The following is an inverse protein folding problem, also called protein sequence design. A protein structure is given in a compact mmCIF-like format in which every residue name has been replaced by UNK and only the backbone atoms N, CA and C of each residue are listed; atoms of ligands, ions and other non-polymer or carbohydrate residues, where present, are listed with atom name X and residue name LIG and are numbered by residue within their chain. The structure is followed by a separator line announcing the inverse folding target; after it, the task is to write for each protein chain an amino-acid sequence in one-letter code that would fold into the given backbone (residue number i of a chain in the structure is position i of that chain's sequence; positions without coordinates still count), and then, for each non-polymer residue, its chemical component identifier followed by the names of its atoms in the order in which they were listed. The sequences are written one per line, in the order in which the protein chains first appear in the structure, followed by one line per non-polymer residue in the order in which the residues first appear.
data_IF_624673412017
#
_entry.id   IF_624673412017
#
_cell.length_a   1.000
_cell.length_b   1.000
_cell.length_c   1.000
_cell.angle_alpha   90.00
_cell.angle_beta   90.00
_cell.angle_gamma   90.00
#
_symmetry.space_group_name_H-M   'P 1'
#
loop_
_entity.id
_entity.type
_entity.pdbx_description
1 polymer ?
#
# COMPACT_ATOMS: atom_id res chain seq x y z
N UNK A 1 17.65 -19.23 -1.92
CA UNK A 1 17.77 -18.85 -3.46
C UNK A 1 16.20 -17.97 -3.32
N UNK A 2 16.28 -17.06 -4.54
CA UNK A 2 14.98 -16.29 -4.20
C UNK A 2 14.24 -16.55 -5.09
N UNK A 3 13.18 -16.48 -4.59
CA UNK A 3 11.51 -17.53 -4.61
C UNK A 3 11.25 -16.68 -6.18
N UNK A 4 11.60 -15.40 -6.71
CA UNK A 4 10.88 -14.72 -7.81
C UNK A 4 12.14 -14.49 -8.38
N UNK A 5 12.69 -14.93 -9.49
CA UNK A 5 13.89 -14.26 -10.73
C UNK A 5 13.35 -13.58 -11.60
N UNK A 6 13.58 -12.13 -12.31
CA UNK A 6 13.39 -11.90 -13.57
C UNK A 6 14.89 -11.53 -14.61
N UNK A 7 15.19 -11.91 -15.37
CA UNK A 7 16.32 -11.55 -16.23
C UNK A 7 16.40 -10.27 -16.57
N UNK A 8 17.12 -9.74 -17.43
CA UNK A 8 17.53 -8.46 -18.12
C UNK A 8 16.61 -8.66 -19.16
N UNK A 9 16.41 -9.08 -20.14
CA UNK A 9 15.66 -8.75 -21.12
C UNK A 9 14.33 -8.48 -20.65
N UNK A 10 13.59 -9.22 -19.78
CA UNK A 10 12.50 -9.31 -19.15
C UNK A 10 12.12 -7.82 -18.37
N UNK A 11 13.07 -7.42 -17.74
CA UNK A 11 12.96 -6.09 -17.09
C UNK A 11 13.22 -4.69 -17.84
N UNK A 12 13.92 -4.56 -19.05
CA UNK A 12 13.83 -4.01 -19.68
C UNK A 12 12.57 -3.68 -20.49
N UNK A 13 12.09 -4.80 -20.99
CA UNK A 13 10.74 -5.11 -21.70
C UNK A 13 9.69 -4.17 -21.12
N UNK A 14 9.47 -2.82 -21.27
CA UNK A 14 8.43 -2.36 -20.90
C UNK A 14 7.01 -3.10 -20.82
N UNK A 15 6.64 -3.77 -22.36
CA UNK A 15 5.37 -4.18 -22.03
C UNK A 15 4.87 -5.32 -21.10
N UNK A 16 5.87 -6.08 -20.57
CA UNK A 16 6.44 -7.25 -19.84
C UNK A 16 6.46 -6.85 -18.16
N UNK A 17 7.21 -5.75 -18.21
CA UNK A 17 7.66 -5.12 -16.45
C UNK A 17 6.54 -4.51 -16.29
N UNK A 18 5.75 -3.39 -17.21
CA UNK A 18 4.77 -2.48 -16.25
C UNK A 18 3.69 -3.65 -15.31
N UNK A 19 3.10 -4.94 -16.50
CA UNK A 19 2.24 -5.35 -15.59
C UNK A 19 2.44 -6.30 -14.49
N UNK A 20 3.60 -6.36 -13.96
CA UNK A 20 3.56 -6.58 -12.75
C UNK A 20 3.99 -5.83 -11.67
N UNK A 21 3.56 -5.91 -10.40
CA UNK A 21 3.63 -4.68 -9.78
C UNK A 21 4.37 -5.65 -8.24
N UNK A 22 4.60 -4.63 -7.09
CA UNK A 22 5.36 -4.70 -6.34
C UNK A 22 4.17 -4.19 -5.22
N UNK A 23 3.56 -4.74 -4.11
CA UNK A 23 2.31 -4.19 -3.14
C UNK A 23 3.22 -4.55 -1.78
N UNK A 24 3.46 -3.73 -0.85
CA UNK A 24 3.58 -3.28 0.72
C UNK A 24 2.56 -2.66 1.06
N UNK A 25 2.09 -3.28 2.18
CA UNK A 25 1.26 -2.97 3.25
C UNK A 25 1.49 -2.94 4.78
N UNK A 26 0.98 -2.19 5.51
CA UNK A 26 0.95 -2.24 7.03
C UNK A 26 0.03 -2.17 7.95
N UNK A 27 0.61 -2.11 9.19
CA UNK A 27 -1.14 -2.43 10.58
C UNK A 27 -1.33 -0.83 10.52
N UNK A 28 -1.06 0.08 9.91
CA UNK A 28 -1.89 1.14 9.98
C UNK A 28 -2.39 1.73 8.56
N UNK A 29 -1.95 0.50 7.72
CA UNK A 29 -3.48 0.82 6.79
C UNK A 29 -2.65 1.59 5.91
N UNK A 30 -1.47 1.95 5.47
CA UNK A 30 -0.47 2.66 4.68
C UNK A 30 0.12 1.31 3.45
N UNK A 31 0.25 1.69 2.32
CA UNK A 31 0.87 0.56 1.50
C UNK A 31 1.93 1.64 0.32
N UNK A 32 2.47 1.19 0.22
CA UNK A 32 3.52 1.04 -1.41
C UNK A 32 3.40 0.20 -2.42
N UNK A 33 3.10 0.78 -3.76
CA UNK A 33 2.48 0.11 -4.96
C UNK A 33 3.14 0.55 -5.67
N UNK A 34 3.85 -0.24 -6.89
CA UNK A 34 4.13 0.85 -8.41
C UNK A 34 4.22 -0.78 -9.10
N UNK A 35 5.18 -0.42 -10.15
CA UNK A 35 5.60 -1.87 -10.95
C UNK A 35 7.26 -2.66 -10.89
N UNK A 36 7.48 -2.96 -10.99
CA UNK A 36 8.71 -3.85 -10.38
C UNK A 36 10.10 -2.77 -11.31
N UNK A 37 10.10 -1.64 -12.37
CA UNK A 37 10.46 -1.04 -12.34
C UNK A 37 10.51 0.34 -11.97
N UNK A 38 9.30 0.19 -11.01
CA UNK A 38 9.43 2.11 -10.56
C UNK A 38 8.23 2.77 -11.43
N UNK A 39 7.91 2.24 -12.58
CA UNK A 39 6.96 3.32 -13.20
C UNK A 39 5.50 3.34 -13.21
N UNK A 40 4.68 3.85 -12.49
CA UNK A 40 3.52 4.04 -12.11
C UNK A 40 2.78 4.10 -13.33
N UNK A 41 1.97 3.22 -13.23
CA UNK A 41 0.82 2.44 -14.43
C UNK A 41 -0.53 2.92 -13.66
N UNK A 42 -0.95 2.86 -13.01
CA UNK A 42 -2.38 3.02 -12.63
C UNK A 42 -2.45 4.36 -11.32
N UNK A 43 -3.58 5.42 -10.85
CA UNK A 43 -3.67 6.17 -10.02
C UNK A 43 -3.15 5.73 -8.58
N UNK A 44 -3.61 4.68 -8.34
CA UNK A 44 -3.30 4.04 -6.91
C UNK A 44 -1.68 3.88 -6.84
N UNK A 45 -1.05 3.68 -7.81
CA UNK A 45 0.76 3.76 -7.98
C UNK A 45 1.33 4.92 -7.14
N UNK A 46 2.02 4.44 -5.98
CA UNK A 46 3.11 5.34 -5.20
C UNK A 46 3.55 4.82 -3.99
N UNK A 47 4.74 5.52 -3.63
CA UNK A 47 5.23 4.98 -2.78
C UNK A 47 4.75 5.00 -0.95
N UNK A 48 4.09 6.25 -0.86
CA UNK A 48 3.54 6.37 0.49
C UNK A 48 2.28 6.76 0.34
N UNK A 49 1.38 5.88 0.23
CA UNK A 49 -0.32 5.88 0.25
C UNK A 49 -0.51 5.81 1.85
N UNK A 50 -1.64 6.93 2.54
CA UNK A 50 -2.13 6.54 4.24
C UNK A 50 -3.29 6.72 4.07
N UNK A 51 -3.58 6.07 5.10
CA UNK A 51 -5.02 6.75 5.87
C UNK A 51 -4.71 8.37 6.34
N UNK A 52 -6.34 8.86 6.27
CA UNK A 52 -6.12 10.32 6.62
C UNK A 52 -7.43 10.68 7.79
N UNK A 53 -6.91 10.63 8.58
CA UNK A 53 -8.11 10.63 9.33
C UNK A 53 -9.03 11.99 9.04
N UNK A 54 -8.45 12.84 9.02
CA UNK A 54 -9.52 14.69 8.53
C UNK A 54 -10.02 14.41 7.43
N UNK A 55 -9.79 13.16 6.50
CA UNK A 55 -10.34 12.80 5.54
C UNK A 55 -11.44 11.30 5.72
N UNK A 56 -11.96 10.63 6.72
CA UNK A 56 -12.78 10.41 7.07
C UNK A 56 -11.92 8.51 7.19
N UNK A 57 -10.90 8.73 6.95
CA UNK A 57 -9.53 8.03 6.94
C UNK A 57 -9.48 7.12 6.20
N UNK A 58 -9.78 8.22 4.61
CA UNK A 58 -9.26 7.83 3.24
C UNK A 58 -8.11 7.50 3.13
N UNK A 59 -8.02 6.95 1.72
CA UNK A 59 -6.41 6.55 1.62
C UNK A 59 -6.24 7.37 1.07
N UNK A 60 -5.23 8.12 1.27
CA UNK A 60 -4.65 8.77 0.06
C UNK A 60 -2.75 9.05 -0.26
N UNK A 61 -2.75 9.26 -1.48
CA UNK A 61 -0.60 9.35 -1.65
C UNK A 61 -0.36 10.95 -1.01
N UNK A 62 0.66 10.54 -0.76
CA UNK A 62 1.57 11.90 -0.43
C UNK A 62 2.60 11.83 -1.08
N UNK A 63 3.54 10.51 -1.12
CA UNK A 63 4.73 10.68 -2.07
C UNK A 63 4.47 9.36 -3.62
N UNK A 64 3.94 10.27 -4.85
CA UNK A 64 4.04 8.98 -6.13
C UNK A 64 5.40 8.55 -5.66
N UNK A 65 6.34 8.85 -5.86
CA UNK A 65 8.23 8.74 -6.80
C UNK A 65 8.63 9.51 -5.97
N UNK A 66 10.08 8.90 -5.97
CA UNK A 66 10.92 9.37 -6.23
C UNK A 66 12.10 9.11 -7.08
N UNK A 67 12.62 10.04 -7.87
CA UNK A 67 13.58 9.95 -9.26
C UNK A 67 15.09 10.28 -8.88
N UNK A 68 15.64 8.94 -9.51
CA UNK A 68 17.23 9.08 -8.83
C UNK A 68 17.96 9.34 -9.89
N UNK A 69 19.02 9.64 -9.62
CA UNK A 69 20.40 10.23 -10.34
C UNK A 69 21.44 10.37 -9.93
N UNK A 70 22.30 9.74 -10.80
CA UNK A 70 23.87 9.21 -10.35
C UNK A 70 24.62 10.03 -11.69
N UNK A 71 25.23 10.95 -10.20
CA UNK A 71 26.43 11.57 -11.02
C UNK A 71 27.83 10.97 -10.98
N UNK A 72 28.22 10.68 -12.11
CA UNK A 72 29.80 10.47 -12.04
C UNK A 72 30.43 10.78 -13.03
N UNK A 73 32.03 11.40 -12.86
CA UNK A 73 32.78 12.14 -13.41
C UNK A 73 32.37 13.30 -14.27
N UNK A 74 31.47 13.95 -13.56
CA UNK A 74 30.45 14.96 -14.56
C UNK A 74 29.31 14.80 -15.08
N UNK A 75 28.94 13.68 -15.75
CA UNK A 75 27.68 12.84 -15.88
C UNK A 75 26.50 12.50 -15.48
N UNK A 76 25.49 12.95 -15.33
CA UNK A 76 24.04 12.71 -15.00
C UNK A 76 23.32 11.31 -15.56
N UNK A 77 23.30 10.60 -15.04
CA UNK A 77 22.28 9.41 -15.65
C UNK A 77 20.80 8.87 -14.58
N UNK A 78 20.09 9.24 -15.14
CA UNK A 78 18.73 9.22 -14.83
C UNK A 78 18.31 7.90 -14.52
N UNK A 79 17.68 7.35 -13.42
CA UNK A 79 17.02 6.01 -13.32
C UNK A 79 16.05 6.12 -12.70
N UNK A 80 14.98 7.38 -13.03
CA UNK A 80 13.68 7.27 -12.68
C UNK A 80 12.74 6.72 -14.06
N UNK A 81 11.35 6.36 -14.34
CA UNK A 81 10.91 6.18 -15.65
C UNK A 81 9.17 6.70 -15.14
N UNK A 82 8.99 7.52 -16.12
CA UNK A 82 7.70 8.24 -16.22
C UNK A 82 7.04 7.99 -17.57
N UNK A 83 5.45 7.85 -17.79
CA UNK A 83 4.74 7.77 -19.42
C UNK A 83 4.50 9.28 -19.58
N UNK A 84 4.34 9.83 -20.45
CA UNK A 84 4.13 11.02 -20.79
C UNK A 84 3.62 10.66 -22.62
N UNK A 85 2.19 10.68 -22.24
CA UNK A 85 1.23 10.28 -23.47
C UNK A 85 1.95 8.88 -23.67
N UNK A 86 2.83 8.28 -24.96
CA UNK A 86 3.03 7.19 -25.41
C UNK A 86 4.66 6.95 -24.83
N UNK A 87 5.19 8.25 -25.00
CA UNK A 87 6.95 8.69 -24.54
C UNK A 87 7.35 7.92 -23.18
N UNK A 88 8.08 6.86 -23.08
CA UNK A 88 8.97 7.07 -21.50
C UNK A 88 10.06 8.17 -21.62
N UNK A 89 9.89 8.72 -20.38
CA UNK A 89 11.02 9.55 -20.18
C UNK A 89 11.02 9.92 -18.38
N UNK A 90 12.67 10.16 -17.76
CA UNK A 90 13.58 9.37 -17.95
C UNK A 90 13.46 8.09 -18.45
N UNK A 91 14.33 7.64 -19.47
CA UNK A 91 14.33 5.92 -19.58
C UNK A 91 15.39 4.95 -18.64
N UNK A 92 15.38 5.24 -17.13
CA UNK A 92 15.71 4.89 -16.80
C UNK A 92 15.94 3.12 -16.38
N UNK A 93 14.76 2.68 -17.00
CA UNK A 93 14.97 1.03 -17.02
C UNK A 93 15.66 0.30 -17.88
N UNK A 94 15.96 1.10 -18.68
CA UNK A 94 17.36 0.57 -19.41
C UNK A 94 18.77 0.23 -18.50
N UNK A 95 18.96 0.97 -17.67
CA UNK A 95 19.77 0.67 -16.35
C UNK A 95 19.73 -0.38 -15.11
N UNK A 96 18.08 -1.18 -15.53
CA UNK A 96 18.14 -2.32 -14.50
C UNK A 96 18.61 -3.70 -14.92
N UNK A 97 19.31 -4.13 -14.10
CA UNK A 97 19.99 -5.54 -14.42
C UNK A 97 18.90 -6.43 -13.83
N UNK A 98 18.49 -6.50 -12.50
CA UNK A 98 18.06 -7.44 -11.69
C UNK A 98 17.13 -7.12 -10.99
N UNK A 99 16.11 -7.63 -10.51
CA UNK A 99 15.26 -7.22 -9.72
C UNK A 99 14.60 -8.83 -8.80
N UNK A 100 14.98 -8.62 -7.54
CA UNK A 100 14.67 -9.65 -6.30
C UNK A 100 13.78 -9.04 -5.76
N UNK A 101 12.60 -9.71 -5.18
CA UNK A 101 11.44 -9.72 -4.63
C UNK A 101 11.32 -10.07 -3.11
N UNK A 102 12.54 -11.34 -2.97
CA UNK A 102 12.07 -11.33 -1.04
C UNK A 102 14.01 -11.10 -1.01
N UNK A 103 13.92 -10.79 0.47
CA UNK A 103 13.30 -10.64 1.33
C UNK A 103 12.65 -8.85 1.37
N UNK A 104 13.31 -7.96 0.84
CA UNK A 104 12.62 -7.05 0.58
C UNK A 104 12.55 -6.72 -1.41
N UNK A 105 11.72 -6.07 -1.80
CA UNK A 105 11.88 -5.59 -2.93
C UNK A 105 13.58 -4.75 -3.51
N UNK A 106 14.04 -5.09 -4.18
CA UNK A 106 14.97 -4.71 -4.71
C UNK A 106 15.69 -4.54 -5.59
N UNK A 107 15.94 -3.33 -6.62
CA UNK A 107 16.02 -3.13 -7.99
C UNK A 107 17.80 -3.27 -8.14
N UNK A 108 18.50 -3.45 -9.09
CA UNK A 108 19.51 -3.70 -8.95
C UNK A 108 20.05 -2.50 -10.36
N UNK A 109 20.57 -1.94 -10.54
CA UNK A 109 21.00 -1.06 -11.78
C UNK A 109 22.86 -0.94 -11.86
N UNK A 110 22.94 -1.40 -13.44
CA UNK A 110 24.43 -1.16 -13.89
C UNK A 110 24.37 -0.36 -15.31
N UNK A 111 25.30 1.16 -14.57
CA UNK A 111 25.88 2.13 -15.70
C UNK A 111 27.68 2.15 -15.66
N UNK A 112 27.85 1.32 -16.77
CA UNK A 112 29.33 1.34 -17.06
C UNK A 112 30.00 -0.02 -16.09
N UNK A 113 30.95 0.22 -14.95
CA UNK A 113 31.64 -0.04 -14.07
C UNK A 113 30.38 0.01 -12.85
N UNK A 114 29.76 0.67 -12.39
CA UNK A 114 29.14 1.57 -11.65
C UNK A 114 27.51 0.78 -11.69
N UNK A 115 27.51 -0.49 -10.32
CA UNK A 115 26.40 -1.06 -9.81
C UNK A 115 25.66 -0.37 -8.56
N UNK A 116 24.63 0.23 -8.47
CA UNK A 116 23.69 0.78 -7.58
C UNK A 116 22.56 -0.23 -7.24
N UNK A 117 22.33 -0.19 -6.29
CA UNK A 117 21.02 -0.93 -5.66
C UNK A 117 20.02 0.11 -4.84
N UNK A 118 18.50 -0.27 -5.31
CA UNK A 118 17.44 0.27 -4.31
C UNK A 118 16.82 -0.27 -3.83
N UNK A 119 16.61 -0.52 -2.76
CA UNK A 119 15.82 -1.27 -2.12
C UNK A 119 14.52 -0.70 -1.41
N UNK A 120 13.07 -1.31 -1.16
CA UNK A 120 12.28 -0.36 -0.51
C UNK A 120 11.26 -1.47 0.36
N UNK A 121 11.32 -0.56 1.39
CA UNK A 121 10.46 -1.21 2.93
C UNK A 121 9.00 -0.64 3.14
N UNK A 122 8.06 -0.71 3.87
CA UNK A 122 7.19 0.01 4.56
C UNK A 122 7.31 -0.76 5.72
N UNK A 123 7.76 0.28 7.06
CA UNK A 123 7.76 0.44 8.54
C UNK A 123 6.47 -0.43 8.41
N UNK A 124 6.19 -1.61 9.56
CA UNK A 124 4.89 -2.21 10.15
C UNK A 124 3.88 -1.92 10.93
N UNK A 125 4.47 -0.47 11.32
CA UNK A 125 3.56 0.02 12.82
C UNK A 125 3.46 1.81 12.62
N UNK A 126 4.34 2.39 11.37
CA UNK A 126 3.94 3.57 11.27
C UNK A 126 3.91 3.87 9.69
N UNK A 127 3.28 4.97 9.36
CA UNK A 127 3.18 5.62 8.20
C UNK A 127 4.44 6.16 7.36
N UNK A 128 5.48 4.96 7.33
CA UNK A 128 7.04 5.08 6.82
C UNK A 128 7.32 4.49 5.73
N UNK A 129 7.62 4.93 4.31
CA UNK A 129 7.83 4.20 3.58
C UNK A 129 10.05 4.26 3.95
N UNK A 130 10.61 3.40 3.60
CA UNK A 130 11.95 3.60 3.68
C UNK A 130 12.91 2.86 2.50
N UNK A 131 14.12 3.55 1.54
CA UNK A 131 13.99 3.05 0.66
C UNK A 131 15.74 2.97 1.02
N UNK A 132 16.48 2.04 0.64
CA UNK A 132 17.89 2.02 1.14
C UNK A 132 18.97 2.25 -0.56
N UNK A 133 19.80 3.17 -0.42
CA UNK A 133 20.22 3.60 -1.77
C UNK A 133 21.79 2.78 -1.36
N UNK A 134 22.13 2.02 -2.69
CA UNK A 134 23.60 1.63 -1.88
C UNK A 134 24.25 1.71 -3.31
N UNK A 135 25.69 1.93 -2.88
CA UNK A 135 26.50 2.44 -4.14
C UNK A 135 27.59 0.73 -4.21
N UNK A 136 27.14 -0.23 -4.64
CA UNK A 136 27.87 -1.85 -4.56
C UNK A 136 29.22 -1.13 -5.21
N UNK A 137 29.74 -1.19 -6.17
CA UNK A 137 30.93 -0.83 -7.26
C UNK A 137 30.85 0.19 -7.90
N UNK A 138 31.98 0.84 -7.83
CA UNK A 138 32.06 2.31 -8.76
C UNK A 138 33.16 2.40 -8.98
N UNK A 139 34.34 2.75 -9.94
CA UNK A 139 35.24 3.34 -10.12
C UNK A 139 35.58 4.48 -8.83
N UNK A 140 34.66 5.61 -8.67
CA UNK A 140 35.41 6.33 -7.97
C UNK A 140 33.68 6.75 -7.27
N UNK A 141 33.77 7.64 -6.19
CA UNK A 141 32.37 8.07 -5.12
C UNK A 141 31.72 9.12 -6.43
N UNK A 142 30.15 8.46 -6.50
CA UNK A 142 29.31 9.30 -7.11
C UNK A 142 28.47 10.24 -6.10
N UNK A 143 27.77 11.11 -7.02
CA UNK A 143 26.36 11.94 -6.60
C UNK A 143 25.36 11.16 -6.46
N UNK A 144 24.68 11.23 -5.72
CA UNK A 144 23.15 10.63 -5.86
C UNK A 144 22.31 11.78 -5.54
N UNK A 145 21.16 11.69 -6.27
CA UNK A 145 20.54 13.18 -6.69
C UNK A 145 19.05 12.55 -6.48
N UNK A 146 18.27 13.16 -5.79
CA UNK A 146 16.79 12.38 -5.37
C UNK A 146 15.85 13.86 -5.31
N UNK A 147 14.45 13.43 -6.80
CA UNK A 147 13.81 14.78 -6.32
C UNK A 147 12.49 13.53 -5.92
N UNK A 148 11.69 14.43 -4.77
CA UNK A 148 10.38 13.91 -4.60
C UNK A 148 8.95 13.88 -5.60
N UNK A 149 8.52 13.10 -5.92
CA UNK A 149 7.15 13.78 -6.27
C UNK A 149 5.94 13.67 -5.51
N UNK A 150 5.69 14.82 -5.51
CA UNK A 150 4.76 14.73 -4.50
C UNK A 150 3.00 14.56 -5.36
N UNK A 151 2.12 14.13 -4.43
CA UNK A 151 0.82 13.97 -4.67
C UNK A 151 -0.42 14.49 -4.48
N UNK A 152 -0.58 14.46 -2.51
CA UNK A 152 -1.41 14.62 -1.72
C UNK A 152 -2.79 14.64 -2.06
N UNK A 153 -3.54 14.03 -2.47
CA UNK A 153 -4.06 13.27 -3.07
C UNK A 153 -5.11 11.93 -2.65
N UNK A 154 -6.48 11.63 -2.60
CA UNK A 154 -7.45 11.07 -2.50
C UNK A 154 -7.07 9.81 -3.50
N UNK A 155 -6.86 8.49 -3.13
CA UNK A 155 -6.27 7.45 -4.06
C UNK A 155 -7.51 7.08 -5.15
N UNK A 156 -8.58 7.88 -5.27
CA UNK A 156 -9.10 7.62 -6.19
C UNK A 156 -9.66 8.93 -6.99
N UNK A 157 -8.36 9.65 -7.15
CA UNK A 157 -8.39 11.38 -7.75
C UNK A 157 -7.08 11.25 -8.52
N UNK A 158 -6.63 11.64 -9.04
CA UNK A 158 -5.95 12.64 -9.86
C UNK A 158 -5.21 14.55 -9.49
N UNK A 159 -4.16 14.64 -9.30
CA UNK A 159 -4.08 16.10 -8.91
C UNK A 159 -3.56 16.69 -10.48
N UNK A 160 -3.72 18.08 -10.49
CA UNK A 160 -2.97 18.87 -11.75
C UNK A 160 -2.59 19.77 -10.71
N UNK A 161 -1.70 20.75 -12.18
CA UNK A 161 -1.11 22.09 -11.21
C UNK A 161 -2.27 23.16 -10.54
N UNK A 162 -2.03 23.68 -9.77
CA UNK A 162 -3.39 24.51 -9.09
C UNK A 162 -2.63 25.33 -7.75
N UNK A 163 -3.43 26.72 -7.84
CA UNK A 163 -2.61 27.85 -7.10
C UNK A 163 -2.62 27.72 -6.00
N UNK A 164 -3.48 26.37 -5.39
CA UNK A 164 -3.64 26.07 -4.06
C UNK A 164 -2.99 25.43 -3.09
N UNK A 165 -2.31 24.86 -4.09
CA UNK A 165 -0.69 24.03 -3.46
C UNK A 165 0.15 25.05 -2.74
N UNK A 166 0.32 24.63 -1.53
CA UNK A 166 1.67 25.13 -0.79
C UNK A 166 2.93 24.35 -1.44
N UNK A 167 4.10 25.49 -2.28
CA UNK A 167 5.40 25.01 -2.80
C UNK A 167 5.55 25.03 -1.63
N UNK A 168 5.98 25.52 -0.41
CA UNK A 168 6.79 25.96 0.63
C UNK A 168 7.25 24.79 1.44
N UNK A 169 8.67 24.86 2.35
CA UNK A 169 8.81 23.82 3.06
C UNK A 169 9.34 23.83 4.03
N UNK A 170 9.74 23.00 5.22
CA UNK A 170 10.31 23.35 6.39
C UNK A 170 11.44 22.48 6.42
N UNK A 171 12.78 23.32 6.86
CA UNK A 171 14.17 22.52 7.39
C UNK A 171 13.74 21.67 8.49
N UNK A 172 14.36 20.26 8.69
CA UNK A 172 14.64 19.70 9.84
C UNK A 172 15.49 18.75 9.64
N UNK A 173 16.01 17.87 11.01
CA UNK A 173 17.22 17.56 11.07
C UNK A 173 17.19 16.56 9.81
N UNK A 174 18.39 16.92 9.25
CA UNK A 174 18.74 16.00 7.86
C UNK A 174 18.08 14.96 6.82
N UNK A 175 16.83 16.73 6.62
CA UNK A 175 15.49 16.43 6.09
C UNK A 175 14.80 17.34 5.65
N UNK A 176 13.40 17.67 5.20
CA UNK A 176 12.65 18.42 5.14
C UNK A 176 11.09 17.76 5.40
N UNK A 177 10.37 18.95 5.30
CA UNK A 177 8.68 18.47 5.78
C UNK A 177 7.89 19.42 4.95
N UNK A 178 7.30 18.59 4.02
CA UNK A 178 6.31 19.28 2.68
C UNK A 178 4.61 18.86 3.41
N UNK A 179 3.86 20.43 2.50
CA UNK A 179 2.30 20.24 3.14
C UNK A 179 1.69 20.68 2.07
N UNK A 180 1.32 20.14 0.88
CA UNK A 180 0.61 20.40 -0.22
C UNK A 180 -0.93 21.57 0.06
N UNK A 181 -1.64 20.74 0.70
CA UNK A 181 -2.82 21.35 1.46
C UNK A 181 -3.16 20.66 3.14
N UNK A 182 -4.06 21.28 3.58
CA UNK A 182 -5.00 21.64 5.07
C UNK A 182 -5.14 20.54 4.99
N UNK A 183 -5.21 20.05 5.82
CA UNK A 183 -6.13 18.46 6.29
C UNK A 183 -4.78 17.20 6.17
N UNK A 184 -3.92 16.97 5.63
CA UNK A 184 -3.14 16.60 5.58
C UNK A 184 -1.83 16.34 6.31
N UNK A 185 -1.33 15.45 6.48
CA UNK A 185 -0.44 15.12 7.59
C UNK A 185 1.02 15.71 6.64
N UNK A 186 1.92 16.12 7.33
CA UNK A 186 3.23 16.40 6.64
C UNK A 186 3.68 15.30 6.04
N UNK A 187 4.76 15.16 5.01
CA UNK A 187 5.10 14.15 4.48
C UNK A 187 7.09 14.86 4.90
N UNK A 188 7.27 13.90 6.07
CA UNK A 188 8.47 13.95 6.30
C UNK A 188 9.43 13.71 5.44
N UNK A 189 11.02 13.61 4.96
CA UNK A 189 11.53 13.41 4.11
C UNK A 189 12.76 13.52 5.04
N UNK A 190 13.56 12.54 5.52
CA UNK A 190 14.62 12.61 6.19
C UNK A 190 15.67 10.98 5.60
N UNK A 191 16.89 11.71 6.18
CA UNK A 191 18.01 10.84 5.47
C UNK A 191 18.80 9.92 6.42
N UNK A 192 19.52 9.09 6.57
CA UNK A 192 20.30 8.61 7.45
C UNK A 192 21.53 9.14 7.85
N UNK A 193 22.11 10.09 6.74
CA UNK A 193 23.15 11.16 6.57
C UNK A 193 23.01 12.53 6.58
N UNK A 194 23.73 13.32 6.42
CA UNK A 194 23.99 15.15 6.40
C UNK A 194 23.39 14.75 4.55
N UNK A 195 22.87 15.62 4.32
CA UNK A 195 22.04 15.88 2.81
C UNK A 195 21.84 17.44 2.56
N UNK A 196 22.37 17.92 1.19
CA UNK A 196 21.54 19.21 1.20
C UNK A 196 20.52 18.89 0.43
N UNK A 197 19.35 19.74 0.46
CA UNK A 197 18.25 19.74 -0.21
C UNK A 197 18.63 21.42 -1.18
N UNK A 198 18.45 21.44 -2.34
CA UNK A 198 18.26 22.37 -3.03
C UNK A 198 16.48 22.41 -3.76
N UNK A 199 15.77 23.61 -3.08
CA UNK A 199 14.45 24.23 -3.23
C UNK A 199 14.40 24.82 -4.65
N UNK A 200 13.51 24.05 -5.82
CA UNK A 200 13.79 24.31 -7.28
C UNK A 200 12.28 23.76 -7.65
N UNK A 201 11.28 24.14 -7.15
CA UNK A 201 9.92 23.99 -7.68
C UNK A 201 9.61 23.90 -8.40
N UNK A 202 8.58 22.87 -9.27
CA UNK A 202 8.91 22.76 -10.41
C UNK A 202 7.32 21.60 -10.32
N UNK A 203 6.09 22.14 -11.60
CA UNK A 203 5.12 20.87 -11.63
C UNK A 203 5.35 19.88 -12.90
N UNK A 204 5.70 18.60 -12.59
CA UNK A 204 5.79 17.52 -13.91
C UNK A 204 4.79 17.19 -14.11
N UNK A 205 4.13 17.91 -14.98
CA UNK A 205 2.95 17.77 -15.89
C UNK A 205 2.37 16.39 -16.73
N UNK A 206 1.15 16.02 -16.95
CA UNK A 206 0.91 15.48 -17.89
C UNK A 206 1.60 14.08 -18.04
N UNK A 207 2.29 13.18 -16.29
CA UNK A 207 2.41 11.86 -15.95
C UNK A 207 1.12 10.60 -16.26
N UNK A 208 1.69 10.12 -17.42
CA UNK A 208 0.14 8.88 -17.72
C UNK A 208 0.13 7.61 -17.11
N UNK A 209 -1.08 7.66 -16.82
CA UNK A 209 -0.96 6.29 -15.91
C UNK A 209 -1.46 5.35 -17.17
N UNK A 210 -0.65 4.63 -17.13
CA UNK A 210 -1.24 3.56 -19.02
C UNK A 210 -1.96 2.73 -19.02
N UNK A 211 -2.15 1.85 -17.85
CA UNK A 211 -3.21 1.09 -17.08
C UNK A 211 -4.85 1.77 -16.93
N UNK A 212 -4.82 2.97 -16.48
CA UNK A 212 -5.89 3.83 -16.61
C UNK A 212 -6.36 4.20 -17.35
N UNK A 213 -5.65 4.33 -19.54
CA UNK A 213 -5.82 5.10 -19.88
C UNK A 213 -6.43 3.90 -20.93
N UNK A 214 -5.64 2.30 -20.58
CA UNK A 214 -6.53 1.46 -21.14
C UNK A 214 -7.54 1.21 -21.27
N UNK A 215 -7.84 1.47 -19.63
CA UNK A 215 -9.55 0.83 -19.59
C UNK A 215 -10.33 2.40 -19.25
N UNK A 216 -9.85 3.47 -20.38
CA UNK A 216 -10.97 4.59 -20.61
C UNK A 216 -11.09 5.51 -19.25
N UNK A 217 -10.12 5.65 -18.39
CA UNK A 217 -10.25 6.53 -17.21
C UNK A 217 -9.42 7.65 -17.63
N UNK A 218 -9.65 8.93 -16.69
CA UNK A 218 -8.45 10.02 -16.52
C UNK A 218 -7.39 9.20 -15.84
N UNK A 219 -6.48 9.85 -17.22
CA UNK A 219 -4.90 9.04 -16.58
C UNK A 219 -3.96 9.98 -16.81
N UNK A 220 -4.22 11.18 -16.65
CA UNK A 220 -2.99 12.02 -16.77
C UNK A 220 -3.02 13.14 -15.44
N UNK A 221 -1.87 13.11 -14.67
CA UNK A 221 -1.92 13.54 -13.40
C UNK A 221 -0.72 14.45 -13.54
N UNK A 222 -0.27 15.73 -13.30
CA UNK A 222 0.48 16.58 -12.62
C UNK A 222 1.03 16.53 -11.20
N UNK A 223 2.89 16.34 -11.27
CA UNK A 223 2.87 15.79 -9.83
C UNK A 223 4.09 17.60 -9.34
N UNK A 224 3.99 17.09 -8.20
CA UNK A 224 4.79 18.59 -7.90
C UNK A 224 5.84 18.13 -7.33
N UNK A 225 7.17 18.59 -7.76
CA UNK A 225 8.62 18.42 -7.62
C UNK A 225 9.34 19.42 -6.57
N UNK A 226 9.30 19.64 -5.75
CA UNK A 226 9.85 21.17 -4.45
C UNK A 226 10.94 20.86 -4.70
N UNK A 227 12.31 20.27 -5.39
CA UNK A 227 13.29 20.83 -5.40
C UNK A 227 13.99 19.21 -5.24
N UNK A 228 15.48 19.23 -5.08
CA UNK A 228 16.28 18.15 -5.25
C UNK A 228 17.11 17.92 -3.88
N UNK A 229 17.33 16.53 -3.81
CA UNK A 229 18.64 16.24 -2.39
C UNK A 229 19.48 15.78 -2.80
N UNK A 230 20.98 15.75 -2.14
CA UNK A 230 22.29 15.70 -3.20
C UNK A 230 23.04 15.18 -1.97
N UNK A 231 23.30 14.04 -2.13
CA UNK A 231 24.46 13.38 -1.10
C UNK A 231 25.97 12.44 -1.64
N UNK A 232 26.84 12.38 -1.23
CA UNK A 232 27.97 11.67 -2.14
C UNK A 232 28.07 10.22 -1.60
N UNK A 233 27.90 9.49 -2.08
CA UNK A 233 28.03 7.56 -1.64
C UNK A 233 29.49 7.14 -2.13
N UNK A 234 30.39 6.76 -1.60
CA UNK A 234 31.25 5.67 -1.59
C UNK A 234 31.03 4.67 -1.81
N UNK A 235 31.95 3.47 -2.66
CA UNK A 235 31.94 1.80 -3.02
C UNK A 235 31.53 1.39 -1.88
N UNK A 236 30.92 0.79 -1.32
CA UNK A 236 30.57 -0.19 -0.27
C UNK A 236 29.26 0.55 0.58
N UNK A 237 28.78 2.28 0.32
CA UNK A 237 28.28 2.86 1.11
C UNK A 237 26.83 2.82 0.71
N UNK A 238 25.88 2.77 1.82
CA UNK A 238 24.39 3.02 1.50
C UNK A 238 23.91 4.54 2.29
N UNK A 239 22.52 5.04 1.89
CA UNK A 239 21.81 5.47 2.46
C UNK A 239 20.88 5.14 2.90
N UNK A 240 19.84 5.30 3.46
CA UNK A 240 18.64 5.32 3.93
C UNK A 240 17.76 6.85 3.58
N UNK A 241 16.70 6.70 2.85
CA UNK A 241 15.62 7.41 2.64
C UNK A 241 14.11 7.19 3.29
N UNK A 242 13.73 7.75 4.20
CA UNK A 242 12.69 7.88 4.86
C UNK A 242 11.75 8.87 4.75
N UNK A 243 10.61 8.59 4.30
CA UNK A 243 9.26 9.16 3.82
C UNK A 243 8.55 8.99 4.84
N UNK A 244 7.87 9.70 5.99
CA UNK A 244 7.07 9.63 7.37
C UNK A 244 5.88 10.70 7.07
N UNK A 245 4.94 9.83 8.52
CA UNK A 245 3.78 11.43 8.69
C UNK A 245 4.57 11.91 10.15
N UNK A 246 5.60 11.45 10.47
CA UNK A 246 6.40 11.46 11.62
C UNK A 246 8.03 11.99 11.57
N UNK A 247 8.35 12.57 12.31
CA UNK A 247 9.60 13.17 12.76
C UNK A 247 10.34 11.93 13.01
N UNK A 248 11.14 11.29 12.54
CA UNK A 248 12.03 10.04 12.71
C UNK A 248 13.58 10.52 12.96
N UNK A 249 14.04 9.32 13.84
CA UNK A 249 15.45 9.69 14.41
C UNK A 249 16.08 9.14 13.23
N UNK A 250 17.08 10.37 13.05
CA UNK A 250 17.95 9.49 11.72
C UNK A 250 19.16 8.44 11.81
N UNK A 251 19.46 9.26 12.81
CA UNK A 251 20.76 8.10 13.27
C UNK A 251 20.19 6.88 13.69
N UNK A 252 18.77 6.40 13.49
CA UNK A 252 18.49 4.94 13.96
C UNK A 252 17.83 4.70 12.67
N UNK A 253 17.74 5.16 11.67
CA UNK A 253 17.16 5.00 10.30
C UNK A 253 17.73 3.67 9.35
N UNK A 254 19.45 3.25 9.42
CA UNK A 254 19.61 2.26 9.34
C UNK A 254 19.28 0.99 9.87
N UNK A 255 19.43 0.61 11.06
CA UNK A 255 19.79 0.19 12.30
C UNK A 255 17.76 -0.17 11.95
N UNK A 256 16.61 0.59 12.02
CA UNK A 256 15.45 0.41 11.75
C UNK A 256 15.06 -0.18 10.62
N UNK A 257 15.94 0.18 9.43
CA UNK A 257 15.45 -0.69 8.14
C UNK A 257 16.14 -2.01 7.97
N UNK A 258 17.48 -2.27 8.76
CA UNK A 258 18.00 -3.85 8.92
C UNK A 258 17.11 -4.70 9.91
N UNK A 259 16.61 -3.64 10.88
CA UNK A 259 15.33 -5.23 11.92
C UNK A 259 14.16 -5.59 11.20
N UNK A 260 13.99 -4.65 10.23
CA UNK A 260 12.65 -4.48 9.30
C UNK A 260 13.29 -5.99 8.63
N UNK A 261 14.07 -5.72 7.54
CA UNK A 261 14.65 -6.94 6.49
C UNK A 261 14.60 -7.60 7.11
N UNK A 262 15.30 -7.93 8.40
CA UNK A 262 15.50 -9.18 9.45
C UNK A 262 14.01 -9.78 9.28
N UNK A 263 13.19 -9.15 9.91
CA UNK A 263 12.38 -9.93 10.75
C UNK A 263 10.75 -9.95 9.72
N UNK A 264 11.18 -9.43 8.42
CA UNK A 264 10.39 -10.16 7.12
C UNK A 264 11.06 -11.30 6.99
N UNK A 265 12.07 -11.75 7.28
CA UNK A 265 12.50 -13.19 6.40
C UNK A 265 12.52 -13.66 5.28
N UNK A 266 13.16 -14.74 4.66
CA UNK A 266 12.61 -15.47 3.48
C UNK A 266 11.94 -16.22 3.14
N UNK A 267 10.84 -15.88 2.21
CA UNK A 267 9.65 -16.33 1.68
C UNK A 267 10.12 -17.75 0.51
N UNK A 268 10.24 -18.95 1.45
CA UNK A 268 10.33 -20.12 0.76
C UNK A 268 9.57 -20.60 0.31
N UNK A 269 8.39 -20.45 0.57
CA UNK A 269 6.98 -21.81 -0.01
C UNK A 269 5.55 -20.80 -0.35
N UNK A 270 5.25 -21.43 -0.95
CA UNK A 270 3.66 -21.22 -1.45
C UNK A 270 2.95 -21.09 0.24
N UNK A 271 2.96 -21.03 0.73
CA UNK A 271 2.21 -21.27 2.30
C UNK A 271 3.50 -20.15 2.93
N UNK A 272 4.20 -19.58 3.08
CA UNK A 272 4.56 -18.83 3.24
C UNK A 272 4.66 -17.39 2.73
N UNK A 273 4.16 -17.35 1.60
CA UNK A 273 3.72 -16.12 0.53
C UNK A 273 2.15 -15.54 0.98
N UNK A 274 1.47 -17.02 1.01
CA UNK A 274 -0.05 -16.89 1.34
C UNK A 274 0.08 -15.99 2.97
N UNK A 275 0.67 -16.74 3.75
CA UNK A 275 1.02 -15.76 5.20
C UNK A 275 1.45 -14.56 4.99
N UNK A 276 2.40 -14.35 4.66
CA UNK A 276 2.55 -12.97 3.94
C UNK A 276 1.34 -11.98 3.79
N UNK A 277 0.98 -12.54 2.42
CA UNK A 277 -0.28 -11.64 2.02
C UNK A 277 -1.49 -11.89 3.01
N UNK A 278 -1.66 -12.35 3.69
CA UNK A 278 -2.65 -12.24 4.91
C UNK A 278 -2.38 -11.17 5.67
N UNK A 279 -1.35 -11.28 6.21
CA UNK A 279 -0.85 -10.25 7.36
C UNK A 279 -0.94 -9.00 6.61
N UNK A 280 -0.72 -8.49 5.34
CA UNK A 280 -0.82 -7.44 4.34
C UNK A 280 -2.04 -6.83 4.66
N UNK A 281 -3.24 -7.53 4.57
CA UNK A 281 -4.63 -7.33 5.16
C UNK A 281 -5.12 -6.97 6.09
N UNK A 282 -4.73 -6.89 6.60
CA UNK A 282 -4.78 -6.70 8.64
C UNK A 282 -4.29 -5.38 8.80
N UNK A 283 -5.15 -4.48 9.63
CA UNK A 283 -4.68 -3.01 10.07
C UNK A 283 -5.39 -2.51 10.87
N UNK A 284 -5.02 -1.75 11.62
CA UNK A 284 -5.07 -1.78 13.40
C UNK A 284 -4.73 0.01 12.70
N UNK A 285 -5.97 0.48 13.43
CA UNK A 285 -5.58 2.05 12.97
C UNK A 285 -6.86 2.66 14.55
N UNK A 286 -6.47 3.35 14.89
CA UNK A 286 -7.15 4.24 16.44
C UNK A 286 -7.69 2.82 17.14
N UNK A 287 -6.85 1.56 17.56
CA UNK A 287 -7.17 0.47 18.29
C UNK A 287 -8.63 -0.07 17.51
N UNK A 288 -8.73 0.31 16.08
CA UNK A 288 -9.52 -0.38 15.58
C UNK A 288 -9.02 -1.68 14.83
N UNK A 289 -9.39 -2.82 15.24
CA UNK A 289 -8.60 -3.82 13.80
C UNK A 289 -9.87 -4.13 12.53
N UNK A 290 -9.39 -4.21 11.77
CA UNK A 290 -10.29 -4.42 10.71
C UNK A 290 -9.42 -5.18 9.39
N UNK A 291 -10.24 -5.48 8.31
CA UNK A 291 -9.43 -6.55 7.08
C UNK A 291 -9.94 -5.31 6.54
N UNK A 292 -8.40 -5.18 5.73
CA UNK A 292 -8.55 -4.21 4.04
C UNK A 292 -9.44 -5.24 3.40
N UNK A 293 -10.52 -4.93 2.51
CA UNK A 293 -11.22 -6.49 1.52
C UNK A 293 -10.39 -6.06 -0.06
N UNK A 294 -9.25 -5.35 -0.28
CA UNK A 294 -8.42 -5.83 -1.30
C UNK A 294 -7.51 -4.06 -1.68
N UNK A 295 -6.27 -4.30 -1.87
CA UNK A 295 -5.42 -3.32 -2.18
C UNK A 295 -5.55 -3.11 -3.44
N UNK A 296 -5.28 -2.68 -4.00
CA UNK A 296 -5.36 -1.11 -3.52
C UNK A 296 -6.53 0.27 -3.45
N UNK A 297 -7.57 -0.67 -3.84
CA UNK A 297 -8.81 0.44 -4.31
C UNK A 297 -9.87 -0.02 -3.49
N UNK A 298 -10.01 -1.01 -2.57
CA UNK A 298 -11.48 -1.23 -2.11
C UNK A 298 -10.89 -0.79 -0.43
N UNK A 299 -12.28 -0.86 -0.15
CA UNK A 299 -12.36 -0.38 1.34
C UNK A 299 -11.75 -1.19 2.34
N UNK A 300 -11.93 -0.85 3.79
CA UNK A 300 -11.58 -1.23 4.86
C UNK A 300 -13.09 -1.93 5.59
N UNK A 301 -12.85 -3.20 6.19
CA UNK A 301 -14.02 -3.57 7.12
C UNK A 301 -15.17 -3.46 6.40
N UNK A 302 -15.32 -4.01 4.92
CA UNK A 302 -16.80 -4.06 3.96
C UNK A 302 -17.12 -5.79 4.65
N UNK A 303 -17.99 -5.67 4.96
CA UNK A 303 -19.04 -6.69 5.34
C UNK A 303 -18.92 -7.72 4.52
N UNK A 304 -19.55 -8.17 3.82
CA UNK A 304 -19.39 -9.63 2.86
C UNK A 304 -17.84 -10.14 3.08
N UNK A 305 -16.64 -9.06 2.54
CA UNK A 305 -15.39 -9.16 2.19
C UNK A 305 -14.51 -9.84 3.69
N UNK A 306 -14.84 -9.01 4.42
CA UNK A 306 -13.98 -9.27 5.81
C UNK A 306 -14.95 -10.17 6.46
N UNK A 307 -16.05 -10.90 6.35
CA UNK A 307 -16.64 -12.16 7.39
C UNK A 307 -16.45 -13.51 6.43
N UNK A 308 -16.11 -13.51 5.11
CA UNK A 308 -15.90 -14.63 4.30
C UNK A 308 -14.44 -14.94 4.68
N UNK A 309 -13.43 -13.95 4.15
CA UNK A 309 -11.76 -13.89 4.82
C UNK A 309 -11.09 -14.09 5.56
N UNK A 310 -12.13 -13.41 7.40
CA UNK A 310 -11.46 -13.80 8.38
C UNK A 310 -11.05 -14.64 8.51
N UNK A 311 -11.85 -15.69 8.87
CA UNK A 311 -10.92 -17.33 9.34
C UNK A 311 -9.75 -17.40 8.78
N UNK A 312 -9.78 -17.45 7.26
CA UNK A 312 -8.12 -17.98 6.45
C UNK A 312 -7.76 -16.95 7.10
N UNK A 313 -7.73 -15.52 6.82
CA UNK A 313 -6.65 -14.37 7.22
C UNK A 313 -6.00 -14.54 8.31
N UNK A 314 -6.63 -15.08 9.61
CA UNK A 314 -6.35 -14.98 10.93
C UNK A 314 -6.15 -16.25 11.87
N UNK A 315 -7.17 -17.28 11.69
CA UNK A 315 -7.12 -18.84 12.00
C UNK A 315 -5.83 -19.56 11.24
N UNK A 316 -6.38 -19.73 10.00
CA UNK A 316 -5.19 -20.84 9.25
C UNK A 316 -4.17 -19.84 8.95
N UNK A 317 -4.28 -18.55 8.50
CA UNK A 317 -2.68 -17.82 8.82
C UNK A 317 -2.06 -17.86 9.59
N UNK A 318 -2.56 -17.75 10.92
CA UNK A 318 -1.32 -17.56 11.56
C UNK A 318 -1.60 -16.08 12.78
N UNK A 319 -2.31 -15.27 12.53
CA UNK A 319 -2.97 -14.36 13.36
C UNK A 319 -3.63 -14.91 14.60
N UNK A 320 -4.15 -15.72 14.63
CA UNK A 320 -4.45 -16.72 15.51
C UNK A 320 -6.31 -15.85 16.35
N UNK A 321 -6.58 -16.43 16.97
CA UNK A 321 -8.25 -16.12 17.55
C UNK A 321 -8.16 -15.39 18.38
N UNK A 322 -7.57 -14.47 19.00
CA UNK A 322 -7.61 -13.11 19.80
C UNK A 322 -7.86 -12.19 18.28
N UNK A 323 -7.05 -11.79 17.58
CA UNK A 323 -6.95 -11.49 16.53
C UNK A 323 -8.16 -11.57 15.51
N UNK A 324 -8.84 -12.92 15.05
CA UNK A 324 -10.23 -13.31 15.01
C UNK A 324 -11.25 -12.84 15.60
N UNK A 325 -11.28 -12.75 17.09
CA UNK A 325 -12.56 -12.26 17.99
C UNK A 325 -12.12 -10.97 17.23
N UNK A 326 -11.02 -10.13 17.55
CA UNK A 326 -10.70 -8.11 17.65
C UNK A 326 -12.18 -8.07 16.70
N UNK A 327 -11.31 -8.56 15.53
CA UNK A 327 -11.70 -7.74 14.08
C UNK A 327 -13.37 -8.36 13.86
N UNK A 328 -13.74 -9.47 13.96
CA UNK A 328 -15.05 -9.74 14.46
C UNK A 328 -16.35 -9.01 15.41
N UNK A 329 -15.65 -8.57 16.42
CA UNK A 329 -16.29 -7.61 17.02
C UNK A 329 -16.45 -6.37 16.82
N UNK A 330 -15.26 -5.52 16.15
CA UNK A 330 -15.53 -4.59 15.20
C UNK A 330 -16.00 -4.27 14.25
N UNK A 331 -16.47 -5.52 12.78
CA UNK A 331 -17.02 -5.65 11.98
C UNK A 331 -19.06 -5.75 12.87
N UNK A 332 -18.93 -6.52 13.54
CA UNK A 332 -20.29 -6.41 14.08
C UNK A 332 -20.65 -5.33 14.61
N UNK A 333 -19.69 -4.33 15.47
CA UNK A 333 -20.55 -2.77 15.94
C UNK A 333 -20.66 -1.70 14.79
N UNK A 334 -19.57 -2.43 13.80
CA UNK A 334 -19.52 -0.98 12.39
C UNK A 334 -20.86 -1.08 11.58
N UNK A 335 -21.29 -2.85 11.66
CA UNK A 335 -22.24 -2.74 10.44
C UNK A 335 -23.79 -3.19 11.29
N UNK A 336 -24.40 -3.01 12.95
CA UNK A 336 -25.50 -3.15 13.25
C UNK A 336 -26.78 -2.69 12.44
N UNK A 337 -26.69 -2.03 11.41
CA UNK A 337 -28.24 -1.58 11.11
C UNK A 337 -27.94 -2.90 9.39
N UNK A 338 -27.06 -3.16 9.08
CA UNK A 338 -26.54 -4.26 8.18
C UNK A 338 -27.13 -5.76 8.74
N UNK A 339 -26.44 -6.04 9.51
CA UNK A 339 -26.72 -7.35 10.40
C UNK A 339 -28.24 -7.72 10.92
N UNK A 340 -28.85 -6.40 11.14
CA UNK A 340 -30.87 -6.74 12.11
C UNK A 340 -31.48 -5.95 11.24
N UNK A 341 -31.29 -5.13 10.28
CA UNK A 341 -32.30 -4.29 9.60
C UNK A 341 -32.37 -4.33 8.15
N UNK A 342 -31.34 -3.85 7.72
CA UNK A 342 -31.20 -3.65 6.04
C UNK A 342 -29.90 -3.59 5.47
N UNK A 343 -30.00 -4.77 4.46
CA UNK A 343 -28.66 -4.87 3.44
C UNK A 343 -28.56 -5.13 2.00
N UNK A 344 -27.60 -4.63 0.89
CA UNK A 344 -27.98 -5.09 -0.22
C UNK A 344 -26.87 -5.96 -0.25
N UNK A 345 -26.50 -6.84 0.52
CA UNK A 345 -25.59 -8.19 0.55
C UNK A 345 -26.16 -9.02 1.13
N UNK A 346 -27.35 -9.56 0.97
CA UNK A 346 -28.41 -10.36 1.61
C UNK A 346 -28.16 -11.75 2.47
N UNK A 347 -26.78 -11.90 1.68
CA UNK A 347 -26.03 -13.47 2.08
C UNK A 347 -25.30 -13.02 3.57
N UNK A 348 -24.81 -11.86 3.40
CA UNK A 348 -23.72 -10.93 4.11
C UNK A 348 -23.60 -11.49 5.35
N UNK A 349 -24.72 -10.75 6.35
CA UNK A 349 -25.16 -10.99 7.28
C UNK A 349 -24.99 -12.86 8.10
N UNK A 350 -25.43 -13.50 6.98
CA UNK A 350 -26.42 -14.61 7.27
C UNK A 350 -24.48 -15.79 7.83
N UNK A 351 -23.46 -15.25 6.76
CA UNK A 351 -22.26 -15.64 6.89
C UNK A 351 -21.35 -15.22 7.83
N UNK A 352 -21.90 -14.84 9.04
CA UNK A 352 -21.48 -14.74 10.58
C UNK A 352 -21.34 -15.95 10.91
N UNK A 353 -22.36 -16.72 10.95
CA UNK A 353 -22.77 -18.15 11.53
C UNK A 353 -21.42 -19.00 10.79
N UNK A 354 -21.14 -18.92 9.67
CA UNK A 354 -19.82 -19.70 9.13
C UNK A 354 -18.73 -19.36 9.42
N UNK A 355 -18.44 -18.01 9.63
CA UNK A 355 -17.33 -17.86 10.20
C UNK A 355 -17.04 -18.02 11.63
N UNK A 356 -18.08 -17.93 12.65
CA UNK A 356 -18.14 -18.39 13.90
C UNK A 356 -18.34 -19.89 14.04
N UNK A 357 -18.85 -20.85 12.94
CA UNK A 357 -18.93 -22.08 12.81
C UNK A 357 -17.25 -22.96 12.66
N UNK A 358 -16.21 -22.11 11.56
CA UNK A 358 -15.28 -22.14 11.53
C UNK A 358 -14.41 -21.94 12.64
N UNK A 359 -14.01 -20.55 13.64
CA UNK A 359 -13.95 -20.62 14.69
C UNK A 359 -13.53 -21.60 15.62
N UNK A 360 -14.95 -22.45 15.54
CA UNK A 360 -15.34 -23.72 16.53
C UNK A 360 -14.65 -24.62 16.23
N UNK A 361 -14.31 -24.82 14.61
CA UNK A 361 -14.07 -26.31 14.07
C UNK A 361 -12.17 -26.26 14.44
N UNK A 362 -11.95 -24.72 14.29
CA UNK A 362 -10.69 -24.41 14.52
C UNK A 362 -10.40 -25.12 16.25
N UNK A 363 -11.06 -24.54 16.76
CA UNK A 363 -10.75 -25.26 18.39
C UNK A 363 -11.40 -24.32 19.32
N UNK A 364 -12.53 -22.93 19.18
CA UNK A 364 -12.69 -22.88 20.10
C UNK A 364 -13.81 -23.34 20.91
N UNK A 365 -13.84 -23.29 22.25
CA UNK A 365 -15.41 -23.40 22.65
C UNK A 365 -16.41 -23.52 22.43
N UNK A 366 -17.50 -24.36 22.16
CA UNK A 366 -19.01 -24.09 20.96
C UNK A 366 -19.52 -22.79 22.24
N UNK A 367 -19.89 -23.27 23.82
CA UNK A 367 -20.51 -22.56 24.80
C UNK A 367 -20.06 -21.36 24.79
N UNK A 368 -18.89 -20.85 24.57
CA UNK A 368 -18.46 -20.14 24.60
C UNK A 368 -18.68 -18.96 23.91
N UNK A 369 -18.44 -19.42 22.37
CA UNK A 369 -18.94 -18.46 21.42
C UNK A 369 -19.97 -18.12 21.42
N UNK A 370 -21.23 -19.24 21.74
CA UNK A 370 -22.75 -19.13 21.78
C UNK A 370 -22.63 -17.81 23.25
N UNK A 371 -22.15 -18.16 23.65
CA UNK A 371 -22.26 -16.98 24.84
C UNK A 371 -22.30 -15.35 24.34
N UNK A 372 -20.91 -15.30 23.85
CA UNK A 372 -20.25 -14.11 23.31
C UNK A 372 -21.23 -13.70 22.22
N UNK A 373 -21.77 -14.53 21.20
CA UNK A 373 -21.88 -13.96 20.12
C UNK A 373 -23.59 -14.64 19.41
N UNK A 374 -24.09 -15.14 20.06
CA UNK A 374 -25.58 -15.87 20.26
C UNK A 374 -26.72 -15.07 19.98
N UNK A 375 -26.53 -13.99 20.86
CA UNK A 375 -27.82 -12.76 20.79
C UNK A 375 -27.79 -12.46 19.17
N UNK A 376 -26.39 -11.56 18.60
CA UNK A 376 -26.60 -11.39 17.67
C UNK A 376 -27.03 -12.37 15.83
N UNK A 377 -26.27 -13.60 16.13
CA UNK A 377 -26.73 -14.40 15.31
C UNK A 377 -28.51 -14.48 15.32
N UNK A 378 -29.03 -14.51 16.54
CA UNK A 378 -30.18 -14.90 16.70
C UNK A 378 -31.28 -13.24 16.04
N UNK A 379 -30.63 -12.32 16.55
CA UNK A 379 -31.14 -11.19 16.11
C UNK A 379 -31.10 -10.79 14.51
N UNK A 380 -29.62 -11.63 14.07
CA UNK A 380 -30.02 -11.62 12.13
C UNK A 380 -30.61 -12.34 11.49
N UNK A 381 -30.86 -13.71 12.84
CA UNK A 381 -31.92 -14.47 11.83
C UNK A 381 -33.47 -13.77 11.76
N UNK A 382 -34.08 -13.43 13.25
CA UNK A 382 -34.69 -12.70 12.97
C UNK A 382 -35.17 -11.75 12.16
N UNK A 383 -34.34 -11.12 12.05
CA UNK A 383 -34.27 -9.86 10.95
C UNK A 383 -34.62 -10.50 9.44
N UNK A 384 -34.66 -12.01 8.85
CA UNK A 384 -35.22 -12.16 8.10
C UNK A 384 -36.44 -12.74 8.40
N UNK A 385 -37.25 -12.68 9.23
CA UNK A 385 -38.50 -13.29 9.02
C UNK A 385 -39.48 -12.35 8.48
N UNK A 386 -40.46 -12.43 7.53
CA UNK A 386 -41.53 -11.90 6.88
C UNK A 386 -42.15 -10.64 7.26
N UNK A 387 -41.61 -9.82 6.22
CA UNK A 387 -41.61 -7.89 6.87
C UNK A 387 -40.94 -7.18 7.75
N UNK A 388 -39.85 -8.12 7.84
CA UNK A 388 -39.07 -7.15 8.51
C UNK A 388 -38.10 -6.92 7.74
N UNK A 389 -37.13 -7.06 6.52
CA UNK A 389 -36.63 -6.45 5.83
C UNK A 389 -37.72 -6.03 4.39
N UNK A 390 -37.10 -5.56 3.31
CA UNK A 390 -37.61 -5.39 2.42
C UNK A 390 -37.44 -5.95 0.89
N UNK A 391 -36.27 -6.28 1.33
CA UNK A 391 -35.30 -6.90 0.05
C UNK A 391 -35.25 -8.34 0.10
N UNK A 392 -35.92 -9.18 1.35
CA UNK A 392 -36.11 -10.23 1.44
C UNK A 392 -36.98 -10.85 2.47
N UNK A 393 -37.46 -12.17 2.45
CA UNK A 393 -38.15 -12.56 3.47
C UNK A 393 -37.95 -13.78 3.69
N UNK A 394 -38.10 -14.27 4.46
CA UNK A 394 -38.16 -15.76 4.83
C UNK A 394 -39.71 -16.66 4.50
N UNK A 395 -39.45 -17.81 3.34
CA UNK A 395 -41.05 -18.30 2.68
C UNK A 395 -41.79 -19.35 4.13
N UNK A 396 -42.50 -19.28 3.79
CA UNK A 396 -43.31 -21.20 4.71
C UNK A 396 -42.50 -21.84 4.10
N UNK A 397 -42.13 -22.33 2.87
CA UNK A 397 -41.22 -23.41 2.61
C UNK A 397 -39.73 -23.50 3.44
N UNK A 398 -39.31 -22.46 4.22
CA UNK A 398 -38.17 -22.31 5.07
C UNK A 398 -37.63 -21.46 4.49
N UNK A 399 -37.34 -21.33 3.12
CA UNK A 399 -36.11 -20.76 1.96
C UNK A 399 -36.56 -19.38 1.91
N UNK A 400 -34.98 -18.59 1.66
CA UNK A 400 -35.14 -17.24 1.73
C UNK A 400 -35.54 -17.17 0.44
N UNK A 401 -36.27 -15.34 0.24
CA UNK A 401 -36.67 -15.34 -1.05
C UNK A 401 -36.19 -13.39 -1.24
N UNK A 402 -34.99 -13.42 -1.81
CA UNK A 402 -34.66 -11.84 -2.14
C UNK A 402 -34.94 -10.93 -3.30
N UNK A 403 -35.40 -10.28 -3.35
CA UNK A 403 -36.09 -9.07 -4.83
C UNK A 403 -36.04 -7.95 -4.50
N UNK A 404 -35.17 -7.01 -5.19
CA UNK A 404 -35.04 -5.93 -5.74
C UNK A 404 -35.19 -5.34 -6.79
N UNK A 405 -35.96 -4.59 -7.13
CA UNK A 405 -35.85 -4.17 -8.33
C UNK A 405 -34.43 -3.05 -9.07
N UNK A 406 -33.83 -3.34 -9.95
CA UNK A 406 -32.22 -2.52 -10.28
C UNK A 406 -31.70 -2.80 -8.90
N UNK A 407 -31.44 -3.74 -8.04
CA UNK A 407 -30.26 -3.86 -7.39
C UNK A 407 -29.82 -5.61 -7.39
N UNK A 408 -28.79 -5.64 -8.12
CA UNK A 408 -27.87 -6.59 -6.99
C UNK A 408 -27.47 -7.06 -5.47
N UNK A 409 -28.23 -8.38 -5.03
CA UNK A 409 -28.37 -8.39 -3.90
C UNK A 409 -27.62 -9.42 -3.41
N UNK A 410 -26.86 -10.21 -4.21
CA UNK A 410 -26.27 -11.47 -4.34
C UNK A 410 -24.86 -10.56 -3.92
N UNK A 411 -23.70 -11.64 -3.85
CA UNK A 411 -21.86 -11.01 -4.77
C UNK A 411 -22.05 -11.18 -6.50
N UNK A 412 -22.68 -11.55 -7.31
CA UNK A 412 -22.86 -11.23 -8.39
C UNK A 412 -23.43 -10.31 -8.41
#
# INVERSE_FOLDING_TARGET
MAFLKFNKSELVNLSYSLKREIICANKTGAYCNTSIVGCNTRRYHGLLAVPVDAFGSGKHILLSGLDESIVVNHRQFNLGIHCYGDIYEPRGHKYIVDFTAAPVPTLTYKIGETTFRKSVILAPDSDQVMLKYELVSAPSSCELVIKPFLAFRSIHRLTCENPKARTGYREIENGVSFNMYEGFPDLILQFSKKVEFRYTPSWYKGITYTDEYRRGFDCKEDLFVPGSFSLKLRKGESVIVSGSTAVEDTKALSRKFSSVVKKKGNITSDSDLLKYNADLLICNRNNHKQIVAGLTWLGTGLLRETVVALPGLTLYAGAGAKEFEEILDNLIADNQERLLCRTTQVEAPLRIADALQQYIRFGADPKKVWKKYGETVKGIIESYLPGRRAEVALHPNGLLWAQKWRTALSWM
#
